data_IF_893388943873
#
_entry.id   IF_893388943873
#
_cell.length_a   1.000
_cell.length_b   1.000
_cell.length_c   1.000
_cell.angle_alpha   90.00
_cell.angle_beta   90.00
_cell.angle_gamma   90.00
#
_symmetry.space_group_name_H-M   'P 1'
#
loop_
_entity.id
_entity.type
_entity.pdbx_description
1 polymer ?
#
# COMPACT_ATOMS: atom_id res chain seq x y z
N UNK A 1 -52.89 7.38 35.62
CA UNK A 1 -53.09 7.70 36.83
C UNK A 1 -52.10 8.67 37.39
N UNK A 2 -50.66 8.15 36.96
CA UNK A 2 -49.62 8.84 37.94
C UNK A 2 -49.38 10.96 36.92
N UNK A 3 -49.64 10.64 36.12
CA UNK A 3 -49.37 12.36 35.35
C UNK A 3 -50.42 13.59 35.32
N UNK A 4 -51.36 13.12 36.69
CA UNK A 4 -52.94 14.09 36.78
C UNK A 4 -52.33 14.65 38.31
N UNK A 5 -52.23 13.35 39.07
CA UNK A 5 -51.55 13.99 40.50
C UNK A 5 -50.19 15.47 40.96
N UNK A 6 -49.21 14.93 39.24
CA UNK A 6 -48.09 15.76 39.48
C UNK A 6 -48.01 17.58 38.72
N UNK A 7 -49.48 17.12 38.03
CA UNK A 7 -49.48 18.72 37.59
C UNK A 7 -50.43 19.20 38.45
N UNK A 8 -51.82 18.65 39.31
CA UNK A 8 -52.65 19.35 40.60
C UNK A 8 -51.44 20.16 41.69
N UNK A 9 -50.42 19.36 42.09
CA UNK A 9 -49.14 19.44 43.05
C UNK A 9 -48.63 20.69 42.73
N UNK A 10 -47.84 20.56 41.29
CA UNK A 10 -47.15 21.72 40.46
C UNK A 10 -48.21 22.89 40.52
N UNK A 11 -49.58 23.19 40.13
CA UNK A 11 -49.95 24.30 40.32
C UNK A 11 -50.90 24.79 41.76
N UNK A 12 -50.32 24.01 42.89
CA UNK A 12 -50.25 24.38 44.02
C UNK A 12 -48.92 25.16 44.72
N UNK A 13 -47.93 25.21 44.09
CA UNK A 13 -46.45 25.64 44.16
C UNK A 13 -46.22 26.85 44.38
N UNK A 14 -46.37 27.64 45.36
CA UNK A 14 -45.54 29.05 44.87
C UNK A 14 -44.51 29.48 43.55
N UNK A 15 -44.64 30.05 42.71
CA UNK A 15 -43.83 30.43 41.94
C UNK A 15 -42.56 30.53 42.51
N UNK A 16 -41.64 31.20 43.00
CA UNK A 16 -40.68 30.40 43.77
C UNK A 16 -40.18 29.55 44.22
N UNK A 17 -40.89 28.46 45.06
CA UNK A 17 -40.73 27.45 44.75
C UNK A 17 -40.75 25.74 44.40
N UNK A 18 -41.74 26.39 43.08
CA UNK A 18 -41.51 25.97 41.85
C UNK A 18 -39.96 26.05 40.95
N UNK A 19 -39.47 27.31 40.80
CA UNK A 19 -38.45 27.54 40.02
C UNK A 19 -37.12 27.19 41.04
N UNK A 20 -36.99 26.56 42.30
CA UNK A 20 -36.12 25.74 42.50
C UNK A 20 -36.63 24.73 43.08
N UNK A 21 -37.52 24.12 42.93
CA UNK A 21 -37.85 22.77 42.29
C UNK A 21 -37.55 22.20 40.88
N UNK A 22 -37.54 23.28 39.96
CA UNK A 22 -37.00 22.95 38.29
C UNK A 22 -35.64 23.03 38.30
N UNK A 23 -35.33 24.00 38.74
CA UNK A 23 -33.88 24.40 38.55
C UNK A 23 -32.69 22.98 39.09
N UNK A 24 -33.61 22.60 40.63
CA UNK A 24 -32.31 21.05 40.81
C UNK A 24 -32.64 19.96 40.29
N UNK A 25 -33.89 19.93 39.74
CA UNK A 25 -34.66 18.97 38.70
C UNK A 25 -33.68 19.40 37.73
N UNK A 26 -33.21 20.23 37.28
CA UNK A 26 -32.59 20.03 36.03
C UNK A 26 -30.94 20.17 36.24
N UNK A 27 -30.63 20.72 37.33
CA UNK A 27 -29.36 20.61 38.04
C UNK A 27 -28.79 18.72 37.48
N UNK A 28 -29.86 17.83 38.42
CA UNK A 28 -29.45 16.77 38.39
C UNK A 28 -29.54 16.02 37.30
N UNK A 29 -30.65 16.64 35.94
CA UNK A 29 -30.48 16.18 34.55
C UNK A 29 -29.30 16.49 33.94
N UNK A 30 -28.66 17.67 34.28
CA UNK A 30 -27.74 18.38 33.47
C UNK A 30 -26.45 17.56 33.97
N UNK A 31 -26.09 17.01 35.12
CA UNK A 31 -25.06 16.80 36.00
C UNK A 31 -24.70 15.04 35.34
N UNK A 32 -26.04 14.46 34.84
CA UNK A 32 -26.50 12.78 34.39
C UNK A 32 -25.99 12.54 32.75
N UNK A 33 -26.19 13.83 32.27
CA UNK A 33 -26.25 14.23 30.60
C UNK A 33 -24.48 14.37 30.29
N UNK A 34 -24.02 15.17 31.60
CA UNK A 34 -22.16 15.35 31.40
C UNK A 34 -21.74 14.34 31.67
N UNK A 35 -22.09 13.51 32.51
CA UNK A 35 -21.34 12.27 32.84
C UNK A 35 -21.51 11.55 31.73
N UNK A 36 -22.52 11.38 30.96
CA UNK A 36 -22.40 10.64 29.73
C UNK A 36 -21.59 10.66 28.56
N UNK A 37 -21.79 12.46 28.12
CA UNK A 37 -20.92 13.24 27.24
C UNK A 37 -19.30 13.40 27.72
N UNK A 38 -19.17 13.05 28.86
CA UNK A 38 -18.01 12.80 29.09
C UNK A 38 -17.09 11.61 29.47
N UNK A 39 -17.68 10.88 29.28
CA UNK A 39 -17.25 9.51 29.02
C UNK A 39 -17.25 9.31 27.32
N UNK A 40 -18.37 9.56 26.49
CA UNK A 40 -18.11 9.59 24.97
C UNK A 40 -16.59 10.48 24.64
N UNK A 41 -16.40 11.68 25.29
CA UNK A 41 -15.16 12.00 24.74
C UNK A 41 -14.01 11.47 25.72
N UNK A 42 -14.26 11.02 26.67
CA UNK A 42 -12.96 10.15 27.36
C UNK A 42 -12.44 8.71 26.90
N UNK A 43 -13.35 8.15 26.03
CA UNK A 43 -13.73 7.31 25.22
C UNK A 43 -13.22 7.22 23.77
N UNK A 44 -13.55 8.51 23.53
CA UNK A 44 -13.22 8.93 21.83
C UNK A 44 -14.02 7.91 21.14
N UNK A 45 -15.13 7.69 21.75
CA UNK A 45 -16.19 6.73 21.10
C UNK A 45 -17.86 7.01 20.95
N UNK A 46 -18.72 6.84 20.17
CA UNK A 46 -19.96 7.40 19.87
C UNK A 46 -20.63 6.68 20.94
N UNK A 47 -19.90 5.25 21.42
CA UNK A 47 -20.41 4.42 22.11
C UNK A 47 -19.60 3.86 23.40
N UNK A 48 -20.01 4.48 24.16
CA UNK A 48 -18.77 4.18 25.31
C UNK A 48 -19.55 2.37 26.13
N UNK A 49 -20.05 2.18 26.02
CA UNK A 49 -21.40 0.97 26.90
C UNK A 49 -21.95 0.15 25.54
N UNK A 50 -22.00 -0.87 25.58
CA UNK A 50 -22.72 -1.37 24.31
C UNK A 50 -22.92 -3.21 24.87
N UNK A 51 -23.92 -3.51 25.13
CA UNK A 51 -24.50 -4.69 25.16
C UNK A 51 -24.02 -6.05 24.60
N UNK A 52 -23.73 -7.17 25.08
CA UNK A 52 -24.02 -8.56 24.08
C UNK A 52 -25.22 -9.19 23.86
N UNK A 53 -25.26 -9.33 22.55
CA UNK A 53 -27.12 -9.28 22.06
C UNK A 53 -26.75 -10.99 21.77
N UNK A 54 -25.38 -11.60 21.27
CA UNK A 54 -25.57 -12.94 20.89
C UNK A 54 -24.44 -13.69 21.73
N UNK A 55 -24.36 -14.63 22.07
CA UNK A 55 -23.49 -15.85 21.93
C UNK A 55 -22.29 -16.00 21.01
N UNK A 56 -22.20 -15.69 20.25
CA UNK A 56 -20.88 -15.95 19.22
C UNK A 56 -19.92 -15.74 20.34
N UNK A 57 -19.72 -15.06 20.75
CA UNK A 57 -18.36 -15.39 21.34
C UNK A 57 -18.28 -16.28 22.80
N UNK A 58 -19.30 -17.11 22.95
CA UNK A 58 -19.06 -18.09 24.32
C UNK A 58 -17.66 -18.79 24.00
N UNK A 59 -16.92 -19.04 24.95
CA UNK A 59 -17.38 -18.77 26.45
C UNK A 59 -16.75 -17.66 26.96
N UNK A 60 -16.04 -16.74 25.98
CA UNK A 60 -15.39 -15.56 26.83
C UNK A 60 -16.51 -14.37 27.05
N UNK A 61 -17.66 -14.52 26.47
CA UNK A 61 -19.00 -13.26 26.62
C UNK A 61 -20.38 -14.07 26.69
N UNK A 62 -21.23 -13.60 27.68
CA UNK A 62 -22.75 -14.13 27.36
C UNK A 62 -23.39 -13.06 27.20
N UNK A 63 -24.68 -13.48 26.97
CA UNK A 63 -25.51 -12.85 26.50
C UNK A 63 -26.12 -12.19 28.05
N UNK A 64 -25.80 -10.75 27.57
CA UNK A 64 -26.23 -9.56 28.83
C UNK A 64 -24.76 -8.80 28.85
N UNK A 65 -23.73 -9.24 28.89
CA UNK A 65 -22.67 -9.10 29.30
C UNK A 65 -22.54 -7.84 28.54
N UNK A 66 -21.78 -6.10 29.19
CA UNK A 66 -21.81 -5.22 29.51
C UNK A 66 -19.87 -4.98 28.99
N UNK A 67 -20.02 -4.28 27.66
CA UNK A 67 -18.55 -4.26 26.65
C UNK A 67 -18.34 -2.52 26.79
N UNK A 68 -17.18 -2.51 27.63
CA UNK A 68 -16.75 -1.29 27.97
C UNK A 68 -15.74 -1.01 26.63
N UNK A 69 -16.44 0.13 25.64
CA UNK A 69 -15.46 0.24 24.71
C UNK A 69 -15.00 2.27 24.90
N UNK A 70 -13.12 1.50 24.18
CA UNK A 70 -12.51 2.64 24.01
C UNK A 70 -11.65 2.78 22.61
N UNK A 71 -11.58 3.58 22.32
CA UNK A 71 -11.30 3.78 20.76
C UNK A 71 -9.72 5.10 21.01
N UNK A 72 -8.40 4.27 21.22
CA UNK A 72 -7.15 4.74 21.30
C UNK A 72 -6.63 4.77 19.61
N UNK A 73 -6.50 5.68 18.79
CA UNK A 73 -6.53 6.23 18.04
C UNK A 73 -4.62 5.55 17.65
N UNK A 74 -4.19 5.99 18.50
CA UNK A 74 -2.33 5.66 18.82
C UNK A 74 -2.06 4.53 18.32
N UNK A 75 -3.10 3.38 18.82
CA UNK A 75 -2.55 2.22 19.01
C UNK A 75 -2.53 1.22 18.61
N UNK A 76 -2.08 0.44 17.46
CA UNK A 76 -2.48 -0.54 16.62
C UNK A 76 -3.04 -2.12 16.84
N UNK A 77 -4.06 -2.51 16.48
CA UNK A 77 -5.08 -3.39 16.62
C UNK A 77 -4.09 -4.97 17.03
N UNK A 78 -4.21 -5.44 18.02
CA UNK A 78 -3.14 -6.91 17.91
C UNK A 78 -3.78 -7.98 18.14
N UNK A 79 -3.19 -9.46 17.68
CA UNK A 79 -4.01 -10.71 17.65
C UNK A 79 -4.18 -10.88 19.01
N UNK A 80 -5.44 -11.00 19.34
CA UNK A 80 -6.27 -12.00 20.09
C UNK A 80 -7.31 -10.45 20.89
N UNK A 81 -7.02 -9.84 20.60
CA UNK A 81 -7.81 -8.20 21.00
C UNK A 81 -9.61 -8.31 20.53
N UNK A 82 -9.98 -7.53 20.99
CA UNK A 82 -12.09 -7.59 20.92
C UNK A 82 -12.32 -6.31 20.28
N UNK A 83 -12.55 -6.80 19.11
CA UNK A 83 -13.25 -5.25 18.16
C UNK A 83 -14.96 -5.24 18.07
N UNK A 84 -14.78 -4.18 18.31
CA UNK A 84 -15.88 -3.45 18.33
C UNK A 84 -16.18 -2.66 16.60
N UNK A 85 -16.97 -3.56 15.48
CA UNK A 85 -16.87 -2.23 14.60
C UNK A 85 -18.31 -2.15 13.61
N UNK A 86 -18.89 -1.08 13.42
CA UNK A 86 -20.45 -1.25 12.42
C UNK A 86 -19.93 -1.41 11.29
N UNK A 87 -20.89 -2.26 10.60
CA UNK A 87 -20.85 -2.17 8.79
C UNK A 87 -22.25 -1.28 8.42
N UNK A 88 -21.83 -0.54 7.38
CA UNK A 88 -22.48 0.24 6.73
C UNK A 88 -23.76 -0.44 6.38
N UNK A 89 -25.28 0.24 6.99
CA UNK A 89 -26.37 -1.00 6.45
C UNK A 89 -26.95 -1.71 7.63
N UNK A 90 -26.11 -1.73 9.08
CA UNK A 90 -26.24 -2.91 10.17
C UNK A 90 -26.17 -1.98 10.80
N UNK A 91 -27.51 -1.86 11.79
CA UNK A 91 -27.58 -0.64 12.83
C UNK A 91 -26.86 -1.36 14.52
N UNK A 92 -26.73 -2.82 13.95
CA UNK A 92 -26.39 -3.33 15.34
C UNK A 92 -25.01 -3.69 15.13
N UNK A 93 -23.72 -2.77 15.64
CA UNK A 93 -22.17 -3.03 16.14
C UNK A 93 -21.70 -4.86 16.36
N UNK A 94 -21.05 -5.23 15.59
CA UNK A 94 -20.61 -6.69 15.79
C UNK A 94 -19.29 -6.48 16.68
N UNK A 95 -19.08 -7.84 17.65
CA UNK A 95 -18.25 -8.05 18.69
C UNK A 95 -17.59 -9.03 17.56
N UNK A 96 -15.93 -9.14 17.22
CA UNK A 96 -14.89 -10.27 17.19
C UNK A 96 -14.12 -10.21 17.65
N UNK A 97 -13.27 -11.79 18.03
CA UNK A 97 -12.01 -11.76 18.18
C UNK A 97 -10.88 -11.58 17.26
N UNK A 98 -10.00 -10.78 17.52
CA UNK A 98 -8.89 -10.70 16.22
C UNK A 98 -8.42 -12.14 15.80
N UNK A 99 -8.08 -12.99 15.06
CA UNK A 99 -7.37 -14.16 15.36
C UNK A 99 -6.16 -13.56 14.27
N UNK A 100 -5.81 -12.91 13.43
CA UNK A 100 -4.95 -12.58 12.90
C UNK A 100 -4.99 -11.29 12.28
N UNK A 101 -3.94 -10.55 11.92
CA UNK A 101 -3.39 -9.35 11.81
C UNK A 101 -3.03 -9.50 10.32
N UNK A 102 -3.19 -9.11 9.25
CA UNK A 102 -2.51 -9.11 7.85
C UNK A 102 -1.77 -7.83 7.43
N UNK A 103 -0.77 -7.88 7.75
CA UNK A 103 0.07 -6.84 7.67
C UNK A 103 0.92 -7.19 6.06
N UNK A 104 0.30 -6.24 4.46
CA UNK A 104 0.67 -6.63 3.49
C UNK A 104 2.43 -6.63 3.39
N UNK A 105 3.31 -7.78 3.74
CA UNK A 105 4.40 -8.02 3.95
C UNK A 105 5.32 -7.60 2.44
N UNK A 106 4.46 -7.24 1.20
CA UNK A 106 5.44 -6.06 0.16
C UNK A 106 5.88 -4.97 0.78
N UNK A 107 4.97 -4.59 1.63
CA UNK A 107 6.10 -3.03 2.42
C UNK A 107 6.87 -3.20 3.45
N UNK A 108 7.05 -4.23 4.11
CA UNK A 108 8.07 -4.16 5.01
C UNK A 108 9.69 -3.98 5.11
N UNK A 109 9.91 -5.29 3.81
CA UNK A 109 11.20 -4.77 3.04
C UNK A 109 11.62 -3.67 2.48
N UNK A 110 10.49 -2.90 2.14
CA UNK A 110 10.68 -2.15 1.24
C UNK A 110 10.88 -0.59 2.72
N UNK A 111 9.88 -0.62 3.73
CA UNK A 111 10.37 0.06 4.31
C UNK A 111 11.30 0.34 5.23
N UNK A 112 11.95 -0.83 5.40
CA UNK A 112 13.62 -1.54 5.52
C UNK A 112 14.29 -0.73 5.17
N UNK A 113 14.20 -0.96 3.22
CA UNK A 113 15.26 -0.30 2.62
C UNK A 113 14.91 1.50 2.49
N UNK A 114 13.95 1.70 2.38
CA UNK A 114 13.62 3.26 2.59
C UNK A 114 14.63 3.81 3.87
N UNK A 115 13.94 3.07 4.58
CA UNK A 115 14.97 3.76 6.40
C UNK A 115 16.59 3.85 5.99
N UNK A 116 16.83 2.67 5.67
CA UNK A 116 18.72 2.69 5.33
C UNK A 116 19.18 3.66 4.66
N UNK A 117 18.59 3.96 3.20
CA UNK A 117 18.20 4.63 2.33
C UNK A 117 18.92 6.70 2.47
N UNK A 118 17.66 6.54 3.64
CA UNK A 118 17.81 7.72 3.92
C UNK A 118 18.36 8.47 5.09
N UNK A 119 18.91 7.39 6.02
CA UNK A 119 19.88 7.54 7.20
C UNK A 119 21.47 7.51 6.21
N UNK A 120 21.39 6.39 5.66
CA UNK A 120 22.74 6.35 4.76
C UNK A 120 23.40 7.05 3.51
N UNK A 121 22.72 7.84 3.02
CA UNK A 121 22.48 8.17 1.52
C UNK A 121 22.05 9.75 1.53
N UNK A 122 21.34 10.21 2.50
CA UNK A 122 20.61 11.87 2.43
C UNK A 122 19.74 11.53 0.88
N UNK A 123 19.00 10.43 0.58
CA UNK A 123 18.86 10.18 -1.12
C UNK A 123 16.69 10.57 -0.45
N UNK A 124 16.16 11.22 -1.54
CA UNK A 124 14.81 11.01 -1.49
C UNK A 124 14.71 9.38 -2.14
N UNK A 125 13.86 8.75 -0.92
CA UNK A 125 12.87 7.29 -1.75
C UNK A 125 11.33 7.60 -1.38
N UNK A 126 10.53 7.03 -2.57
CA UNK A 126 9.21 6.99 -2.52
C UNK A 126 8.87 6.17 -2.81
N UNK A 127 8.28 4.98 -2.23
CA UNK A 127 8.27 3.61 -2.56
C UNK A 127 6.93 3.72 -3.28
N UNK A 128 6.82 2.88 -4.49
CA UNK A 128 6.35 3.06 -5.56
C UNK A 128 5.24 1.76 -5.25
N UNK A 129 4.16 1.69 -4.33
CA UNK A 129 2.99 0.72 -4.30
C UNK A 129 2.02 0.73 -5.14
N UNK A 130 0.81 -0.14 -5.29
CA UNK A 130 0.18 -0.74 -6.00
C UNK A 130 -0.98 0.06 -5.64
N UNK A 131 -0.91 1.65 -4.58
CA UNK A 131 -1.68 2.38 -4.68
C UNK A 131 -1.95 3.57 -5.28
N UNK A 132 -1.06 3.49 -6.54
CA UNK A 132 -1.37 4.54 -7.55
C UNK A 132 -2.51 4.12 -8.64
N UNK A 133 -3.04 3.03 -8.53
CA UNK A 133 -4.94 2.98 -9.29
C UNK A 133 -5.83 3.35 -8.29
N UNK A 134 -6.02 3.91 -7.14
CA UNK A 134 -7.40 4.53 -6.81
C UNK A 134 -8.04 3.62 -6.31
N UNK A 135 -7.92 1.83 -6.53
CA UNK A 135 -8.83 1.11 -6.18
C UNK A 135 -8.67 0.64 -4.52
N UNK A 136 -9.72 1.74 -3.70
CA UNK A 136 -9.58 0.82 -2.48
C UNK A 136 -9.96 -0.48 -2.24
N UNK A 137 -9.56 -0.57 -1.14
CA UNK A 137 -9.44 -2.09 -0.95
C UNK A 137 -11.13 -2.55 -0.09
N UNK A 138 -11.44 -1.84 0.75
CA UNK A 138 -12.97 -1.88 1.15
C UNK A 138 -13.80 -1.89 -0.01
N UNK A 139 -14.00 -1.31 -0.63
CA UNK A 139 -14.54 -1.34 -1.96
C UNK A 139 -14.93 -2.74 -2.35
N UNK A 140 -14.05 -3.60 -2.71
CA UNK A 140 -13.76 -5.07 -3.36
C UNK A 140 -14.69 -5.83 -2.50
N UNK A 141 -14.16 -5.75 -1.36
CA UNK A 141 -15.11 -6.83 -0.83
C UNK A 141 -16.36 -6.14 -0.06
N UNK A 142 -16.94 -5.15 -0.40
CA UNK A 142 -18.74 -5.07 -0.16
C UNK A 142 -19.33 -5.57 -1.10
N UNK A 143 -18.95 -6.11 -1.98
CA UNK A 143 -19.42 -6.64 -3.13
C UNK A 143 -19.56 -8.46 -3.42
N UNK A 144 -20.06 -9.21 -3.11
CA UNK A 144 -19.59 -10.85 -3.60
C UNK A 144 -19.31 -10.91 -5.05
N UNK A 145 -19.95 -9.91 -5.45
CA UNK A 145 -20.09 -10.09 -7.38
C UNK A 145 -18.71 -10.07 -7.59
N UNK A 146 -18.06 -8.65 -6.88
CA UNK A 146 -16.53 -7.97 -7.51
C UNK A 146 -15.78 -8.93 -7.53
N UNK A 147 -15.82 -9.32 -5.90
CA UNK A 147 -14.78 -10.51 -5.70
C UNK A 147 -14.78 -11.95 -6.67
N UNK A 148 -16.05 -11.72 -6.74
CA UNK A 148 -15.98 -13.14 -8.42
C UNK A 148 -15.41 -12.61 -9.32
N UNK A 149 -15.45 -11.66 -9.42
CA UNK A 149 -14.69 -11.27 -11.05
C UNK A 149 -13.62 -10.96 -11.00
N UNK A 150 -12.97 -10.29 -9.52
CA UNK A 150 -11.69 -10.10 -9.38
C UNK A 150 -11.15 -11.67 -9.37
N UNK A 151 -11.36 -12.81 -9.02
CA UNK A 151 -10.76 -14.12 -8.75
C UNK A 151 -10.88 -14.99 -10.45
N UNK A 152 -11.84 -13.81 -10.82
CA UNK A 152 -12.29 -14.87 -12.33
C UNK A 152 -11.39 -14.63 -13.35
N UNK A 153 -10.44 -13.36 -13.19
CA UNK A 153 -9.62 -12.24 -13.75
C UNK A 153 -8.54 -12.81 -13.11
N UNK A 154 -7.98 -13.01 -12.07
CA UNK A 154 -6.86 -13.49 -11.35
C UNK A 154 -6.67 -14.87 -11.79
N UNK A 155 -7.55 -15.58 -11.97
CA UNK A 155 -7.35 -16.52 -12.35
C UNK A 155 -7.04 -16.98 -14.28
N UNK A 156 -7.83 -16.12 -14.86
CA UNK A 156 -7.39 -15.91 -16.08
C UNK A 156 -5.74 -15.25 -16.60
N UNK A 157 -5.47 -14.63 -15.98
CA UNK A 157 -3.92 -14.14 -15.69
C UNK A 157 -3.19 -14.94 -15.65
N UNK A 158 -3.18 -15.95 -14.66
CA UNK A 158 -2.79 -17.08 -14.42
C UNK A 158 -2.34 -18.16 -15.37
N UNK A 159 -3.68 -18.60 -15.79
CA UNK A 159 -3.85 -19.21 -16.79
C UNK A 159 -2.89 -18.83 -18.33
N UNK A 160 -2.69 -17.67 -18.89
CA UNK A 160 -2.20 -16.83 -19.43
C UNK A 160 -0.58 -17.26 -19.38
N UNK A 161 -0.48 -16.89 -18.22
CA UNK A 161 1.24 -16.92 -17.83
C UNK A 161 1.20 -18.27 -17.71
N UNK A 162 0.98 -19.51 -17.29
CA UNK A 162 1.34 -21.02 -17.36
C UNK A 162 1.42 -21.08 -19.10
N UNK A 163 0.34 -21.04 -19.41
CA UNK A 163 0.40 -21.27 -20.85
C UNK A 163 1.81 -20.06 -21.89
N UNK A 164 2.20 -18.89 -21.20
CA UNK A 164 3.54 -18.63 -21.62
C UNK A 164 4.88 -19.34 -21.20
N UNK A 165 4.64 -19.80 -20.07
CA UNK A 165 5.67 -20.80 -19.78
C UNK A 165 6.00 -22.17 -20.26
N UNK A 166 4.33 -22.93 -20.55
CA UNK A 166 4.50 -23.78 -21.54
C UNK A 166 5.21 -23.97 -22.57
N UNK A 167 4.92 -22.45 -23.64
CA UNK A 167 5.19 -22.25 -25.03
C UNK A 167 6.87 -21.86 -24.80
N UNK A 168 7.48 -21.38 -23.60
CA UNK A 168 8.77 -20.83 -23.20
C UNK A 168 10.28 -21.87 -23.44
N UNK A 169 10.45 -21.55 -25.09
CA UNK A 169 11.73 -22.33 -25.40
C UNK A 169 12.79 -21.62 -24.47
N UNK A 170 14.16 -22.96 -24.20
CA UNK A 170 14.95 -22.02 -23.73
C UNK A 170 16.22 -21.71 -24.91
N UNK A 171 16.60 -20.50 -24.94
CA UNK A 171 17.49 -19.98 -26.24
C UNK A 171 18.42 -21.19 -26.49
N UNK A 172 18.31 -21.37 -27.83
CA UNK A 172 19.79 -22.33 -28.41
C UNK A 172 20.82 -21.76 -28.56
N UNK A 173 21.75 -22.18 -27.75
CA UNK A 173 23.23 -21.66 -27.76
C UNK A 173 23.57 -21.92 -28.95
N UNK A 174 23.11 -22.95 -30.08
CA UNK A 174 23.93 -23.08 -31.15
C UNK A 174 23.09 -22.29 -32.31
N UNK A 175 22.15 -21.52 -32.24
CA UNK A 175 21.70 -20.80 -32.99
C UNK A 175 22.29 -18.76 -32.82
N UNK A 176 22.89 -18.82 -34.24
CA UNK A 176 23.75 -17.35 -33.61
C UNK A 176 22.99 -16.27 -33.49
N UNK A 177 21.55 -16.02 -33.27
CA UNK A 177 20.55 -15.20 -32.68
C UNK A 177 19.70 -15.58 -31.82
N UNK A 178 19.57 -16.54 -31.39
CA UNK A 178 19.06 -17.15 -30.46
C UNK A 178 20.35 -17.60 -28.62
N UNK A 179 21.74 -17.44 -28.81
CA UNK A 179 22.96 -18.16 -28.21
C UNK A 179 22.62 -16.67 -27.19
N UNK A 180 22.35 -16.49 -26.12
CA UNK A 180 22.44 -15.69 -24.87
C UNK A 180 23.59 -15.34 -24.46
N UNK A 181 23.87 -13.84 -24.25
CA UNK A 181 25.59 -13.35 -23.88
C UNK A 181 25.69 -13.63 -22.43
N UNK A 182 24.77 -13.86 -21.67
CA UNK A 182 24.29 -13.74 -19.74
C UNK A 182 23.25 -14.49 -19.87
N UNK A 183 23.86 -15.52 -19.29
CA UNK A 183 22.43 -16.35 -18.53
C UNK A 183 22.80 -16.47 -16.94
N UNK A 184 21.59 -15.37 -16.08
CA UNK A 184 21.21 -14.98 -14.80
C UNK A 184 20.31 -15.95 -13.82
N UNK A 185 21.12 -16.49 -12.79
CA UNK A 185 19.80 -17.66 -12.29
C UNK A 185 19.28 -16.16 -11.01
N UNK A 186 18.15 -16.49 -11.08
CA UNK A 186 17.57 -15.29 -9.73
C UNK A 186 18.15 -15.04 -8.56
N UNK A 187 19.05 -16.15 -7.99
CA UNK A 187 19.41 -16.10 -6.84
C UNK A 187 21.40 -15.09 -6.59
N UNK A 188 21.58 -15.33 -7.95
CA UNK A 188 23.08 -14.93 -8.67
C UNK A 188 23.26 -12.91 -8.75
N UNK A 189 23.85 -12.73 -7.56
CA UNK A 189 24.63 -11.05 -7.66
C UNK A 189 24.52 -10.74 -9.55
N UNK A 190 24.09 -9.95 -9.56
CA UNK A 190 24.38 -9.41 -11.28
C UNK A 190 26.04 -9.25 -11.40
N UNK A 191 26.35 -9.72 -12.71
CA UNK A 191 27.77 -9.03 -13.15
C UNK A 191 27.99 -7.76 -13.88
N UNK A 192 27.92 -6.78 -13.19
CA UNK A 192 27.67 -5.38 -13.43
C UNK A 192 28.68 -4.85 -14.93
N UNK A 193 30.26 -5.69 -14.32
CA UNK A 193 31.35 -5.07 -14.93
C UNK A 193 31.35 -6.05 -16.68
N UNK A 194 30.64 -6.95 -16.46
CA UNK A 194 31.04 -7.86 -17.62
C UNK A 194 29.83 -7.78 -18.46
N UNK A 195 28.73 -7.18 -18.20
CA UNK A 195 27.90 -6.38 -18.61
C UNK A 195 28.32 -5.12 -19.64
N UNK A 196 28.94 -4.07 -18.54
CA UNK A 196 29.39 -3.20 -19.25
C UNK A 196 30.35 -3.52 -20.41
N UNK A 197 31.11 -4.46 -20.09
CA UNK A 197 31.87 -4.77 -21.24
C UNK A 197 31.78 -5.52 -22.71
N UNK A 198 30.66 -6.66 -22.48
CA UNK A 198 29.76 -6.63 -23.52
C UNK A 198 29.30 -5.67 -24.23
N UNK A 199 28.60 -5.07 -23.86
CA UNK A 199 28.05 -3.77 -24.37
C UNK A 199 29.17 -2.73 -25.44
N UNK A 200 30.26 -2.53 -24.65
CA UNK A 200 31.11 -1.19 -24.27
C UNK A 200 32.21 -1.88 -25.68
N UNK A 201 32.99 -3.01 -25.19
CA UNK A 201 34.58 -3.48 -25.96
C UNK A 201 33.45 -4.45 -26.41
N UNK A 202 32.73 -5.10 -27.10
CA UNK A 202 32.43 -6.19 -28.15
C UNK A 202 32.98 -5.93 -29.13
N UNK A 203 33.87 -6.86 -29.83
CA UNK A 203 33.49 -6.88 -31.21
C UNK A 203 32.58 -7.33 -32.29
N UNK A 204 32.41 -6.24 -32.98
CA UNK A 204 30.65 -6.88 -33.71
C UNK A 204 30.91 -8.32 -34.60
N UNK A 205 30.59 -9.74 -34.37
CA UNK A 205 30.92 -10.60 -35.27
C UNK A 205 30.75 -10.88 -36.62
N UNK A 206 31.44 -11.09 -37.18
CA UNK A 206 31.90 -11.27 -38.91
C UNK A 206 30.46 -11.09 -39.31
N UNK A 207 29.83 -9.82 -40.16
CA UNK A 207 28.94 -10.26 -41.04
C UNK A 207 28.61 -11.63 -41.37
N UNK A 208 27.16 -11.95 -41.72
CA UNK A 208 26.41 -13.15 -42.21
C UNK A 208 26.92 -13.60 -43.65
N UNK A 209 26.68 -14.12 -44.11
CA UNK A 209 27.21 -14.56 -45.80
C UNK A 209 25.68 -14.06 -46.89
N UNK A 210 24.85 -13.61 -46.20
CA UNK A 210 23.20 -13.56 -46.98
C UNK A 210 22.96 -11.46 -46.59
N UNK A 211 23.83 -11.18 -45.95
CA UNK A 211 24.73 -9.67 -45.85
C UNK A 211 25.96 -9.35 -46.24
N UNK A 212 26.42 -9.72 -47.09
CA UNK A 212 27.57 -9.44 -47.98
C UNK A 212 26.66 -9.44 -49.28
N UNK A 213 26.63 -8.16 -49.70
CA UNK A 213 26.32 -7.88 -50.91
C UNK A 213 27.31 -8.14 -51.97
N UNK A 214 26.97 -9.10 -52.94
CA UNK A 214 28.06 -9.42 -53.41
C UNK A 214 28.93 -8.28 -54.79
N UNK A 215 30.14 -7.85 -53.69
CA UNK A 215 30.61 -6.90 -54.20
C UNK A 215 31.75 -7.52 -55.14
N UNK A 216 31.18 -8.16 -56.57
CA UNK A 216 31.83 -8.90 -57.64
C UNK A 216 32.10 -8.35 -59.17
N UNK A 217 32.20 -6.83 -58.83
CA UNK A 217 31.89 -6.16 -60.40
C UNK A 217 33.23 -5.06 -60.40
N UNK A 218 33.68 -5.53 -61.21
CA UNK A 218 35.24 -3.90 -61.18
C UNK A 218 34.31 -2.64 -61.62
N UNK A 219 33.14 -2.34 -61.73
CA UNK A 219 33.03 -1.41 -62.25
C UNK A 219 31.86 -0.17 -61.53
N UNK A 220 32.31 -0.62 -60.06
CA UNK A 220 31.61 0.42 -59.12
C UNK A 220 32.45 1.25 -58.30
N UNK A 221 33.95 0.92 -58.76
CA UNK A 221 35.09 1.85 -57.98
C UNK A 221 34.90 3.78 -57.92
N UNK A 222 34.00 3.95 -58.66
CA UNK A 222 34.12 5.32 -59.25
C UNK A 222 33.09 6.67 -58.40
N UNK A 223 32.13 6.29 -57.68
CA UNK A 223 31.57 7.40 -57.08
C UNK A 223 31.45 6.46 -55.47
N UNK A 224 32.41 7.42 -54.58
CA UNK A 224 32.02 7.89 -53.11
C UNK A 224 33.27 8.20 -52.58
N UNK A 225 34.11 8.87 -52.99
CA UNK A 225 35.05 9.65 -52.59
C UNK A 225 34.25 10.79 -52.18
N UNK A 226 34.12 11.53 -51.24
CA UNK A 226 33.16 12.64 -50.71
C UNK A 226 34.07 12.84 -49.26
N UNK A 227 35.85 14.08 -49.25
CA UNK A 227 36.15 14.48 -48.80
C UNK A 227 35.34 14.79 -47.32
N UNK A 228 35.47 14.84 -46.49
CA UNK A 228 35.65 15.86 -44.74
C UNK A 228 36.99 15.62 -44.26
N UNK A 229 37.78 16.87 -43.68
CA UNK A 229 38.74 16.62 -43.14
C UNK A 229 39.24 16.02 -42.50
N UNK A 230 40.59 15.53 -41.73
CA UNK A 230 41.06 15.67 -41.06
C UNK A 230 41.40 16.90 -39.73
N UNK A 231 41.09 17.25 -38.62
CA UNK A 231 42.20 18.31 -38.14
C UNK A 231 42.14 17.98 -36.74
N UNK A 232 43.64 18.06 -36.76
CA UNK A 232 44.52 17.60 -35.32
C UNK A 232 44.69 18.82 -34.51
N UNK A 233 43.97 18.82 -33.85
CA UNK A 233 44.55 19.79 -32.36
C UNK A 233 44.59 19.08 -31.09
N UNK A 234 45.59 18.66 -30.70
CA UNK A 234 45.64 18.28 -29.19
C UNK A 234 45.76 19.84 -28.43
N UNK A 235 45.14 19.92 -27.57
CA UNK A 235 45.60 20.52 -25.95
C UNK A 235 44.36 20.23 -24.88
N UNK A 236 44.42 19.63 -23.71
CA UNK A 236 45.30 20.25 -22.84
C UNK A 236 44.73 21.18 -21.47
N UNK A 237 44.26 20.44 -20.76
CA UNK A 237 43.88 20.94 -19.39
C UNK A 237 44.29 20.79 -18.37
N UNK A 238 45.46 21.57 -18.12
CA UNK A 238 46.55 21.71 -16.97
C UNK A 238 46.19 22.70 -16.01
N UNK A 239 45.74 22.28 -14.90
CA UNK A 239 45.93 23.31 -13.71
C UNK A 239 46.96 24.19 -13.72
N UNK A 240 46.35 25.71 -13.49
CA UNK A 240 47.69 26.71 -13.03
C UNK A 240 47.26 27.12 -11.88
N UNK A 241 48.35 26.64 -10.58
CA UNK A 241 49.11 27.11 -9.63
C UNK A 241 50.27 27.82 -9.18
N UNK A 242 50.30 29.42 -8.81
CA UNK A 242 50.81 30.18 -8.64
C UNK A 242 52.58 30.12 -9.04
N UNK A 243 53.27 31.31 -9.25
CA UNK A 243 54.00 32.29 -8.39
C UNK A 243 54.76 32.86 -9.18
N UNK A 244 54.68 34.80 -8.89
CA UNK A 244 55.60 35.39 -9.10
C UNK A 244 56.83 35.55 -10.29
N UNK A 245 57.21 37.05 -10.56
CA UNK A 245 56.90 38.50 -9.41
C UNK A 245 56.91 39.49 -10.98
#
# INVERSE_FOLDING_TARGET
MLSLDCLDDVRRMNKRQLYYQVLNFGMIVSSALMIWKGLMVVTGSESPIVVVLSGSMEPAFHRGDLLFLTNRVEDPIRVGEIVVFRIEGREIPIVHRVLKVHENGKSRRAKELRDYFSETMDKQVDIIGDEMQGLDKNSVYADCQREKILRSTLRSEVERLDALILRFEVPDSRNRWDSPLFTIQKEERLPFEAISDAILKRKVPPPNKSTQSWSGNPLVDLSTRCLIPHTDKSYGVREMYKRNA
#
